data_IF_500557979654
#
_entry.id   IF_500557979654
#
_cell.length_a   1.000
_cell.length_b   1.000
_cell.length_c   1.000
_cell.angle_alpha   90.00
_cell.angle_beta   90.00
_cell.angle_gamma   90.00
#
_symmetry.space_group_name_H-M   'P 1'
#
loop_
_entity.id
_entity.type
_entity.pdbx_description
1 polymer ?
#
# COMPACT_ATOMS: atom_id res chain seq x y z
N UNK A 1 -32.95 10.81 24.65
CA UNK A 1 -32.29 10.77 23.66
C UNK A 1 -30.82 10.33 23.83
N UNK A 2 -30.15 8.93 23.72
CA UNK A 2 -28.76 9.50 23.24
C UNK A 2 -28.55 10.25 22.27
N UNK A 3 -27.52 10.75 22.40
CA UNK A 3 -26.83 11.36 20.88
C UNK A 3 -26.42 10.32 20.35
N UNK A 4 -26.65 10.44 19.14
CA UNK A 4 -26.06 9.52 18.25
C UNK A 4 -25.48 10.15 16.67
N UNK A 5 -24.02 9.27 16.32
CA UNK A 5 -23.13 10.25 15.34
C UNK A 5 -22.92 9.32 14.14
N UNK A 6 -23.05 9.86 12.96
CA UNK A 6 -23.22 10.17 11.79
C UNK A 6 -21.71 8.90 11.29
N UNK A 7 -21.59 8.04 10.75
CA UNK A 7 -20.44 7.04 10.46
C UNK A 7 -20.74 6.38 9.31
N UNK A 8 -20.10 5.38 8.96
CA UNK A 8 -19.98 4.47 7.48
C UNK A 8 -19.23 3.24 8.22
N UNK A 9 -20.50 2.77 7.01
CA UNK A 9 -19.97 0.94 7.22
C UNK A 9 -18.19 1.25 6.65
N UNK A 10 -17.67 -0.43 6.61
CA UNK A 10 -16.51 -0.34 5.56
C UNK A 10 -17.08 -0.69 4.03
N UNK A 11 -18.09 -0.43 3.97
CA UNK A 11 -18.46 -0.71 2.34
C UNK A 11 -18.88 0.65 1.93
N UNK A 12 -19.02 1.98 2.99
CA UNK A 12 -19.10 2.80 2.81
C UNK A 12 -21.20 3.58 2.99
N UNK A 13 -21.76 2.37 3.24
CA UNK A 13 -22.90 3.07 3.92
C UNK A 13 -23.01 3.91 4.86
N UNK A 14 -24.08 4.77 4.81
CA UNK A 14 -23.92 5.91 5.83
C UNK A 14 -24.93 5.03 7.53
N UNK A 15 -24.50 4.75 8.54
CA UNK A 15 -25.25 4.51 9.45
C UNK A 15 -24.71 5.59 11.01
N UNK A 16 -25.74 5.56 11.52
CA UNK A 16 -25.86 5.86 13.60
C UNK A 16 -25.56 5.15 14.14
N UNK A 17 -24.92 5.60 14.85
CA UNK A 17 -24.31 4.88 16.09
C UNK A 17 -24.40 5.78 17.57
N UNK A 18 -24.65 5.03 18.94
CA UNK A 18 -24.21 5.78 20.05
C UNK A 18 -23.13 6.10 20.55
N UNK A 19 -22.44 6.72 21.41
CA UNK A 19 -20.84 6.74 22.08
C UNK A 19 -20.48 5.10 22.52
N UNK A 20 -21.28 4.59 22.91
CA UNK A 20 -20.93 3.06 23.78
C UNK A 20 -20.93 1.91 22.18
N UNK A 21 -21.92 2.47 21.32
CA UNK A 21 -21.54 1.40 20.36
C UNK A 21 -19.95 1.98 20.11
N UNK A 22 -19.46 3.12 18.89
CA UNK A 22 -18.62 3.47 19.05
C UNK A 22 -17.42 2.97 19.82
N UNK A 23 -17.45 2.88 21.08
CA UNK A 23 -16.04 2.18 21.91
C UNK A 23 -16.45 1.07 21.96
N UNK A 24 -17.28 0.23 21.85
CA UNK A 24 -17.30 -1.04 21.99
C UNK A 24 -16.52 -1.64 20.45
N UNK A 25 -17.08 -1.11 19.31
CA UNK A 25 -16.25 -1.26 18.22
C UNK A 25 -14.99 -1.04 17.83
N UNK A 26 -14.67 0.18 18.09
CA UNK A 26 -13.17 0.55 18.48
C UNK A 26 -12.55 -0.66 19.01
N UNK A 27 -12.95 -1.34 20.72
CA UNK A 27 -12.22 -2.73 21.25
C UNK A 27 -11.81 -3.19 20.60
N UNK A 28 -12.96 -3.71 19.80
CA UNK A 28 -13.74 -5.04 19.38
C UNK A 28 -12.16 -5.19 17.85
N UNK A 29 -12.00 -4.06 17.44
CA UNK A 29 -11.19 -3.88 16.23
C UNK A 29 -10.13 -3.90 16.54
N UNK A 30 -9.32 -3.37 17.59
CA UNK A 30 -8.32 -3.45 18.43
C UNK A 30 -8.40 -4.76 18.78
N UNK A 31 -8.70 -5.14 19.50
CA UNK A 31 -8.40 -6.75 19.81
C UNK A 31 -8.70 -7.93 18.76
N UNK A 32 -9.06 -7.73 17.66
CA UNK A 32 -9.40 -8.61 16.75
C UNK A 32 -7.77 -8.25 16.13
N UNK A 33 -6.89 -6.89 15.85
CA UNK A 33 -5.31 -6.90 15.14
C UNK A 33 -4.74 -7.75 16.13
N UNK A 34 -4.83 -7.68 17.40
CA UNK A 34 -4.23 -7.76 18.46
C UNK A 34 -3.96 -9.11 18.33
N UNK A 35 -5.09 -10.27 18.74
CA UNK A 35 -4.99 -11.67 18.37
C UNK A 35 -4.15 -12.05 17.47
N UNK A 36 -4.91 -11.95 16.31
CA UNK A 36 -4.35 -12.16 14.66
C UNK A 36 -2.57 -11.98 14.77
N UNK A 37 -2.36 -10.42 14.87
CA UNK A 37 -0.92 -10.02 14.72
C UNK A 37 -0.39 -10.29 16.26
N UNK A 38 -0.99 -11.23 16.95
CA UNK A 38 -0.13 -11.12 18.46
C UNK A 38 0.63 -10.29 18.83
N UNK A 39 0.10 -9.40 18.50
CA UNK A 39 0.42 -7.31 18.97
C UNK A 39 -0.29 -6.96 20.28
N UNK A 40 0.18 -5.93 21.09
CA UNK A 40 -0.75 -5.09 21.54
C UNK A 40 -2.02 -4.04 21.13
N UNK A 41 -3.28 -4.38 22.15
CA UNK A 41 -4.46 -3.69 21.34
C UNK A 41 -4.00 -2.35 21.91
N UNK A 42 -4.67 -1.03 21.81
CA UNK A 42 -4.51 0.12 21.67
C UNK A 42 -5.11 0.40 23.59
N UNK A 43 -4.21 1.15 23.87
CA UNK A 43 -4.63 1.84 25.85
C UNK A 43 -5.57 2.77 25.54
N UNK A 44 -6.12 2.63 26.65
CA UNK A 44 -7.41 3.29 26.87
C UNK A 44 -7.77 4.67 26.67
N UNK A 45 -6.37 5.52 26.59
CA UNK A 45 -6.39 6.54 26.21
C UNK A 45 -5.73 6.46 24.61
N UNK A 46 -5.57 5.67 24.03
CA UNK A 46 -5.64 5.91 22.41
C UNK A 46 -7.05 5.51 21.70
N UNK A 47 -7.35 4.52 22.71
CA UNK A 47 -9.15 4.80 22.00
C UNK A 47 -9.84 5.51 22.31
N UNK A 48 -9.89 6.36 23.49
CA UNK A 48 -10.47 7.31 23.68
C UNK A 48 -10.12 8.65 22.39
N UNK A 49 -9.19 8.97 22.33
CA UNK A 49 -8.31 9.79 21.10
C UNK A 49 -9.20 9.28 19.74
N UNK A 50 -9.44 7.96 19.67
CA UNK A 50 -10.03 7.48 18.07
C UNK A 50 -11.38 7.46 18.03
N UNK A 51 -11.97 7.43 19.50
CA UNK A 51 -13.30 8.09 19.79
C UNK A 51 -13.86 9.61 19.32
N UNK A 52 -13.02 10.59 19.87
CA UNK A 52 -12.66 11.87 19.56
C UNK A 52 -12.94 12.07 18.18
N UNK A 53 -11.99 11.49 17.54
CA UNK A 53 -11.59 11.60 15.88
C UNK A 53 -12.99 11.08 15.18
N UNK A 54 -13.71 10.31 16.24
CA UNK A 54 -14.68 9.22 14.59
C UNK A 54 -15.70 10.28 15.51
N UNK A 55 -16.27 10.58 16.55
CA UNK A 55 -17.49 11.34 16.41
C UNK A 55 -16.98 12.74 17.00
N UNK A 56 -16.14 14.06 15.75
CA UNK A 56 -16.34 15.49 15.64
C UNK A 56 -17.35 14.82 14.75
N UNK A 57 -18.17 16.60 15.37
CA UNK A 57 -18.98 17.11 14.41
C UNK A 57 -18.76 17.80 12.87
N UNK A 58 -17.51 17.79 12.80
CA UNK A 58 -17.16 18.19 11.58
C UNK A 58 -17.18 17.50 10.28
N UNK A 59 -17.62 17.66 9.58
CA UNK A 59 -17.33 16.99 7.91
C UNK A 59 -16.01 16.61 7.68
N UNK A 60 -14.95 16.93 7.90
CA UNK A 60 -14.06 17.26 7.23
C UNK A 60 -12.84 17.56 9.06
N UNK A 61 -12.11 16.52 9.43
CA UNK A 61 -11.01 16.70 10.49
C UNK A 61 -9.74 16.46 10.27
N UNK A 62 -8.62 17.25 10.58
CA UNK A 62 -7.50 17.29 10.21
C UNK A 62 -6.15 17.34 11.76
N UNK A 63 -5.33 17.28 11.24
CA UNK A 63 -4.13 17.33 12.63
C UNK A 63 -3.89 18.63 12.61
N UNK A 64 -3.81 19.17 13.63
CA UNK A 64 -3.09 20.83 14.24
C UNK A 64 -1.89 21.08 13.16
N UNK A 65 -2.04 22.64 13.51
CA UNK A 65 -0.41 23.41 12.57
C UNK A 65 0.78 22.77 12.97
N UNK A 66 1.69 22.23 12.61
CA UNK A 66 2.95 21.80 12.46
C UNK A 66 3.21 20.25 12.99
N UNK A 67 2.41 19.43 12.85
CA UNK A 67 1.93 18.30 12.42
C UNK A 67 1.32 17.33 11.18
N UNK A 68 1.44 17.83 10.52
CA UNK A 68 1.81 18.01 9.14
C UNK A 68 2.51 16.95 8.83
N UNK A 69 2.47 15.65 8.14
CA UNK A 69 2.61 14.90 7.66
C UNK A 69 3.03 14.43 5.71
N UNK A 70 4.20 14.47 5.26
CA UNK A 70 4.84 14.09 3.77
C UNK A 70 3.56 13.04 3.41
N UNK A 71 3.02 13.94 2.13
CA UNK A 71 1.94 13.15 1.77
C UNK A 71 2.65 12.75 0.52
N UNK A 72 2.87 11.16 0.30
CA UNK A 72 3.26 10.23 -0.66
C UNK A 72 2.21 9.58 -1.49
N UNK A 73 2.31 9.84 -2.44
CA UNK A 73 1.46 8.97 -4.17
C UNK A 73 1.94 8.02 -4.56
N UNK A 74 0.97 6.73 -4.85
CA UNK A 74 0.78 5.74 -5.53
C UNK A 74 -0.55 6.21 -7.02
N UNK A 75 -0.22 4.81 -7.75
CA UNK A 75 -0.72 5.15 -9.12
C UNK A 75 -0.26 6.52 -10.06
N UNK A 76 0.26 7.59 -9.46
CA UNK A 76 0.92 8.69 -10.16
C UNK A 76 -0.22 9.28 -10.95
N UNK A 77 0.36 9.38 -12.21
CA UNK A 77 -0.38 9.96 -13.12
C UNK A 77 -1.77 9.24 -13.45
N UNK A 78 -2.49 8.11 -13.34
CA UNK A 78 -3.17 7.10 -13.59
C UNK A 78 -4.27 8.00 -12.57
N UNK A 79 -4.30 8.53 -11.40
CA UNK A 79 -5.25 9.20 -10.51
C UNK A 79 -6.05 10.24 -11.42
N UNK A 80 -6.01 11.10 -12.30
CA UNK A 80 -6.28 11.86 -13.17
C UNK A 80 -6.97 11.17 -14.80
N UNK A 81 -6.41 10.34 -15.66
CA UNK A 81 -6.25 9.82 -16.63
C UNK A 81 -7.36 8.32 -16.32
N UNK A 82 -7.03 7.68 -15.69
CA UNK A 82 -7.41 6.31 -15.27
C UNK A 82 -8.76 5.66 -15.26
N UNK A 83 -9.44 5.25 -15.27
CA UNK A 83 -10.68 5.17 -15.46
C UNK A 83 -10.86 4.47 -13.76
N UNK A 84 -11.96 4.20 -12.98
CA UNK A 84 -12.40 4.10 -11.74
C UNK A 84 -11.89 2.71 -12.05
N UNK A 85 -11.78 1.49 -12.30
CA UNK A 85 -11.69 0.43 -12.23
C UNK A 85 -9.84 0.11 -11.68
N UNK A 86 -9.07 1.08 -12.30
CA UNK A 86 -8.27 1.09 -11.61
C UNK A 86 -7.93 3.11 -11.09
N UNK A 87 -8.77 3.20 -9.91
CA UNK A 87 -8.74 4.05 -8.90
C UNK A 87 -8.91 5.29 -9.62
N UNK A 88 -8.80 5.67 -10.58
CA UNK A 88 -8.22 6.77 -11.66
C UNK A 88 -10.19 7.33 -11.88
N UNK A 89 -9.99 9.61 -11.83
CA UNK A 89 -10.93 9.51 -12.09
C UNK A 89 -12.11 9.93 -13.74
N UNK A 90 -11.36 9.29 -14.70
CA UNK A 90 -11.38 9.36 -16.10
C UNK A 90 -11.30 10.41 -16.59
N UNK A 91 -10.50 11.35 -16.29
CA UNK A 91 -10.79 12.89 -16.70
C UNK A 91 -9.30 12.78 -17.92
N UNK A 92 -9.56 12.65 -19.13
CA UNK A 92 -8.65 12.60 -19.97
C UNK A 92 -7.44 13.86 -19.95
N UNK A 93 -5.92 13.33 -19.70
CA UNK A 93 -4.84 13.64 -19.28
C UNK A 93 -3.64 14.13 -20.14
N UNK A 94 -2.28 13.90 -20.16
CA UNK A 94 -1.50 13.73 -20.41
C UNK A 94 -0.86 13.03 -19.18
N UNK A 95 0.06 11.97 -19.35
CA UNK A 95 1.04 11.57 -17.47
C UNK A 95 1.40 13.10 -17.54
N UNK A 96 2.38 13.56 -17.51
CA UNK A 96 3.19 15.25 -17.45
C UNK A 96 1.83 15.74 -17.14
N UNK A 97 0.81 16.17 -17.53
CA UNK A 97 0.10 17.04 -16.68
C UNK A 97 -0.57 16.53 -15.28
N UNK A 98 -0.80 15.45 -15.19
CA UNK A 98 -1.24 14.36 -13.94
C UNK A 98 0.27 14.81 -13.23
N UNK A 99 1.07 14.11 -13.43
CA UNK A 99 2.10 14.88 -12.30
C UNK A 99 1.70 16.36 -11.66
N UNK A 100 2.24 17.10 -12.51
CA UNK A 100 2.70 18.59 -12.70
C UNK A 100 0.88 19.13 -11.87
N UNK A 101 -0.10 18.10 -12.05
CA UNK A 101 -1.18 18.58 -11.13
C UNK A 101 -1.70 17.92 -9.81
N UNK A 102 -0.98 16.59 -9.52
CA UNK A 102 -0.72 16.49 -8.05
C UNK A 102 0.10 17.38 -7.22
N UNK A 103 1.74 17.71 -8.08
CA UNK A 103 2.53 18.75 -7.21
C UNK A 103 1.69 20.11 -7.33
N UNK A 104 1.13 20.54 -8.04
CA UNK A 104 0.91 22.27 -8.02
C UNK A 104 -0.64 22.11 -7.50
N UNK A 105 -1.32 21.47 -8.18
CA UNK A 105 -2.81 21.41 -7.59
C UNK A 105 -3.40 20.99 -6.24
N UNK A 106 -2.75 19.67 -5.97
CA UNK A 106 -3.03 19.10 -4.84
C UNK A 106 -1.93 19.15 -3.76
N UNK A 107 -0.68 19.82 -3.89
CA UNK A 107 0.40 20.15 -3.05
C UNK A 107 1.20 18.46 -2.33
N UNK A 108 1.44 17.48 -3.55
CA UNK A 108 1.63 16.05 -3.08
C UNK A 108 3.10 16.60 -2.72
N UNK A 109 3.96 15.88 -1.84
CA UNK A 109 5.25 15.90 -1.47
C UNK A 109 6.12 14.98 -2.26
N UNK A 110 5.91 13.98 -2.87
CA UNK A 110 6.60 13.34 -3.78
C UNK A 110 5.22 12.73 -4.72
N UNK A 111 5.64 12.54 -5.65
CA UNK A 111 4.79 11.72 -6.98
C UNK A 111 5.63 10.61 -8.04
N UNK A 112 5.08 10.01 -8.48
CA UNK A 112 5.71 9.17 -9.10
C UNK A 112 4.64 8.87 -10.46
N UNK A 113 5.99 8.25 -11.42
CA UNK A 113 5.26 7.86 -13.06
C UNK A 113 5.20 5.98 -12.98
N UNK A 114 3.95 6.12 -13.30
CA UNK A 114 3.91 4.71 -13.90
C UNK A 114 3.17 4.17 -15.70
N UNK A 115 2.84 3.25 -16.09
CA UNK A 115 2.83 2.50 -16.77
C UNK A 115 1.27 2.44 -16.58
N UNK A 116 0.23 2.80 -18.16
CA UNK A 116 -1.24 2.41 -17.43
C UNK A 116 -1.55 1.05 -16.86
N UNK A 117 -1.08 0.12 -17.36
CA UNK A 117 -1.26 -1.10 -16.66
C UNK A 117 -0.71 -1.12 -14.99
N UNK A 118 -0.10 -0.57 -14.80
CA UNK A 118 0.69 0.21 -13.17
C UNK A 118 1.29 -1.42 -12.62
N UNK A 119 2.00 -2.11 -13.43
CA UNK A 119 2.70 -3.27 -12.93
C UNK A 119 4.41 -3.12 -13.87
N UNK A 120 5.25 -3.98 -13.76
CA UNK A 120 6.40 -3.76 -14.13
C UNK A 120 6.37 -4.43 -15.46
N UNK A 121 6.18 -5.96 -15.24
CA UNK A 121 5.94 -6.63 -16.52
C UNK A 121 5.45 -6.41 -17.91
N UNK A 122 4.43 -5.40 -18.26
CA UNK A 122 4.45 -4.77 -19.25
C UNK A 122 5.26 -3.14 -19.84
N UNK A 123 6.40 -3.15 -19.09
CA UNK A 123 7.00 -1.88 -19.05
C UNK A 123 7.98 -2.11 -19.91
N UNK A 124 8.48 -4.08 -19.94
CA UNK A 124 10.12 -4.02 -20.65
C UNK A 124 9.71 -3.81 -22.35
N UNK A 125 9.11 -4.08 -22.87
CA UNK A 125 8.63 -3.70 -24.31
C UNK A 125 8.80 -2.74 -24.92
N UNK A 126 8.34 -1.58 -23.67
CA UNK A 126 8.36 0.01 -23.93
C UNK A 126 9.23 0.73 -23.16
N UNK A 127 10.23 -0.14 -22.54
CA UNK A 127 11.27 1.16 -21.93
C UNK A 127 11.60 1.81 -21.96
N UNK A 128 11.90 2.15 -23.31
CA UNK A 128 12.30 3.63 -24.09
C UNK A 128 11.39 4.58 -24.25
N UNK A 129 10.10 4.37 -23.92
CA UNK A 129 8.92 5.39 -23.84
C UNK A 129 9.25 5.95 -22.56
N UNK A 130 9.21 4.97 -21.12
CA UNK A 130 9.33 5.02 -20.13
C UNK A 130 10.26 5.68 -19.67
N UNK A 131 11.85 5.45 -20.12
CA UNK A 131 12.80 6.65 -19.99
C UNK A 131 12.52 7.75 -20.41
N UNK A 132 11.86 7.88 -21.63
CA UNK A 132 11.80 9.42 -22.50
C UNK A 132 10.86 10.34 -21.20
N UNK A 133 9.30 9.80 -20.57
CA UNK A 133 8.47 10.26 -20.15
C UNK A 133 9.19 10.71 -18.56
N UNK A 134 9.70 9.88 -18.26
CA UNK A 134 10.60 10.02 -16.96
C UNK A 134 11.58 11.17 -17.02
N UNK A 135 12.53 10.93 -18.11
CA UNK A 135 13.13 12.32 -18.61
C UNK A 135 12.43 13.69 -18.33
N UNK A 136 11.55 13.67 -19.32
CA UNK A 136 10.25 14.83 -19.47
C UNK A 136 9.82 15.30 -18.25
N UNK A 137 9.01 14.02 -17.69
CA UNK A 137 7.92 14.75 -16.03
C UNK A 137 9.65 15.35 -15.26
N UNK A 138 10.87 14.42 -14.97
CA UNK A 138 11.87 15.27 -13.94
C UNK A 138 12.43 16.50 -14.59
N UNK A 139 12.26 16.91 -15.99
CA UNK A 139 12.94 18.16 -16.14
C UNK A 139 11.32 19.74 -15.87
N UNK A 140 10.44 19.35 -15.68
CA UNK A 140 8.84 19.73 -15.08
C UNK A 140 8.56 19.58 -13.94
N UNK A 141 9.25 19.32 -12.99
CA UNK A 141 9.17 18.53 -11.82
C UNK A 141 9.85 19.56 -10.62
N UNK A 142 9.57 20.08 -9.29
CA UNK A 142 10.22 19.79 -8.08
C UNK A 142 10.28 18.55 -7.10
N UNK A 143 9.00 18.13 -6.94
CA UNK A 143 8.93 16.72 -5.94
C UNK A 143 9.92 16.02 -6.54
N UNK A 144 9.97 14.75 -5.47
CA UNK A 144 10.94 13.60 -6.06
C UNK A 144 9.81 12.69 -7.00
N UNK A 145 10.44 12.15 -7.56
CA UNK A 145 9.68 11.52 -8.92
C UNK A 145 9.78 10.14 -9.00
N UNK A 146 9.34 9.09 -8.34
CA UNK A 146 9.33 7.89 -8.50
C UNK A 146 9.07 7.15 -9.44
N UNK A 147 9.82 5.66 -10.14
CA UNK A 147 8.62 4.85 -10.75
C UNK A 147 7.75 4.30 -10.00
N UNK A 148 6.61 4.28 -9.82
CA UNK A 148 5.67 3.28 -9.57
C UNK A 148 4.99 1.93 -9.96
N UNK A 149 5.40 0.88 -9.43
CA UNK A 149 4.38 -0.02 -10.47
C UNK A 149 3.87 -1.45 -9.59
N UNK A 150 3.32 -2.60 -9.48
CA UNK A 150 3.25 -3.36 -8.94
C UNK A 150 4.45 -5.06 -9.69
N UNK A 151 4.58 -5.57 -8.73
CA UNK A 151 5.19 -6.83 -8.65
C UNK A 151 4.29 -7.68 -9.71
N UNK A 152 3.07 -7.84 -9.83
CA UNK A 152 1.59 -8.73 -9.94
C UNK A 152 2.26 -9.53 -10.84
N UNK A 153 2.66 -11.05 -9.87
CA UNK A 153 2.66 -12.17 -10.25
C UNK A 153 1.50 -12.58 -11.34
N UNK A 154 0.62 -12.15 -11.17
CA UNK A 154 -0.86 -12.58 -11.85
C UNK A 154 -0.06 -12.59 -13.41
N UNK A 155 0.46 -11.93 -13.94
CA UNK A 155 0.84 -11.29 -15.01
C UNK A 155 1.89 -12.84 -15.57
N UNK A 156 2.26 -13.17 -15.07
CA UNK A 156 3.63 -14.10 -15.24
C UNK A 156 2.49 -15.52 -15.56
N UNK A 157 1.73 -15.69 -15.01
CA UNK A 157 0.98 -17.17 -15.21
C UNK A 157 -0.33 -17.18 -16.13
N UNK A 158 -0.10 -18.38 -17.17
CA UNK A 158 -1.27 -18.02 -17.87
C UNK A 158 -2.48 -17.17 -18.13
N UNK A 159 -2.92 -16.85 -18.90
CA UNK A 159 -3.11 -16.88 -20.42
C UNK A 159 -1.79 -16.53 -20.71
N UNK A 160 -1.66 -15.29 -20.19
CA UNK A 160 -0.83 -13.90 -20.47
C UNK A 160 0.76 -14.21 -20.01
N UNK A 161 1.44 -15.22 -18.79
CA UNK A 161 2.34 -15.20 -18.88
C UNK A 161 3.12 -16.89 -19.05
N UNK A 162 4.36 -16.92 -19.01
CA UNK A 162 4.84 -18.02 -19.66
C UNK A 162 4.93 -19.63 -18.76
N UNK A 163 4.39 -19.51 -17.12
CA UNK A 163 3.95 -19.88 -16.08
C UNK A 163 2.41 -21.00 -15.95
N UNK A 164 2.56 -21.95 -15.70
CA UNK A 164 1.24 -22.43 -15.04
C UNK A 164 0.27 -22.07 -14.24
N UNK A 165 -0.76 -21.35 -14.30
CA UNK A 165 -1.29 -20.80 -13.18
C UNK A 165 -1.72 -21.95 -12.04
N UNK A 166 -1.33 -21.07 -10.82
CA UNK A 166 -1.15 -21.65 -9.32
C UNK A 166 -2.29 -22.06 -8.90
N UNK A 167 -3.44 -21.50 -9.00
CA UNK A 167 -4.82 -21.52 -8.67
C UNK A 167 -5.18 -22.35 -9.45
N UNK A 168 -4.78 -23.03 -10.61
CA UNK A 168 -5.40 -23.76 -11.44
C UNK A 168 -5.39 -25.28 -11.34
N UNK A 169 -3.57 -25.47 -10.73
CA UNK A 169 -2.97 -26.63 -10.37
C UNK A 169 -3.14 -26.74 -9.34
N UNK A 170 -3.52 -25.89 -8.02
CA UNK A 170 -4.48 -26.04 -6.82
C UNK A 170 -5.78 -26.98 -7.00
N UNK A 171 -6.47 -26.70 -7.72
CA UNK A 171 -7.37 -26.81 -7.95
C UNK A 171 -7.55 -28.66 -8.76
N UNK A 172 -6.54 -28.71 -9.33
CA UNK A 172 -6.19 -29.79 -9.60
C UNK A 172 -5.02 -30.95 -8.90
N UNK A 173 -5.51 -30.24 -8.19
CA UNK A 173 -4.39 -31.08 -6.66
C UNK A 173 -2.61 -31.03 -7.05
N UNK A 174 -2.55 -30.79 -8.09
CA UNK A 174 -0.69 -30.62 -8.49
C UNK A 174 -0.02 -29.58 -7.51
N UNK A 175 0.39 -29.72 -6.16
CA UNK A 175 0.43 -28.82 -5.56
C UNK A 175 2.15 -28.55 -5.35
N UNK A 176 2.68 -29.30 -6.14
CA UNK A 176 4.28 -29.14 -5.86
C UNK A 176 4.90 -28.40 -7.08
N UNK A 177 3.87 -28.34 -8.20
CA UNK A 177 3.82 -28.08 -9.69
C UNK A 177 3.25 -26.14 -9.24
N UNK A 178 2.38 -26.21 -8.76
CA UNK A 178 1.72 -24.94 -8.15
C UNK A 178 3.12 -24.26 -7.75
N UNK A 179 3.82 -24.91 -6.86
CA UNK A 179 4.87 -24.33 -5.97
C UNK A 179 6.35 -23.74 -6.87
N UNK A 180 6.52 -24.83 -7.90
CA UNK A 180 7.75 -24.81 -8.98
C UNK A 180 7.01 -23.64 -9.72
N UNK A 181 5.57 -23.39 -10.19
CA UNK A 181 5.07 -22.17 -10.88
C UNK A 181 5.19 -20.93 -10.15
N UNK A 182 5.15 -20.63 -8.63
CA UNK A 182 5.49 -19.68 -8.08
C UNK A 182 6.58 -19.25 -7.67
N UNK A 183 7.98 -20.31 -7.54
CA UNK A 183 9.15 -19.92 -7.90
C UNK A 183 9.82 -19.16 -9.27
N UNK A 184 9.12 -19.98 -9.99
CA UNK A 184 9.57 -19.79 -11.86
C UNK A 184 8.85 -18.25 -11.61
N UNK A 185 7.76 -17.62 -11.29
CA UNK A 185 7.52 -16.49 -11.15
C UNK A 185 7.87 -15.51 -11.08
N UNK A 186 8.24 -15.82 -9.43
CA UNK A 186 8.79 -15.21 -8.47
C UNK A 186 10.68 -14.72 -9.06
N UNK A 187 11.66 -15.56 -9.53
CA UNK A 187 12.56 -15.17 -10.11
C UNK A 187 12.74 -14.65 -11.63
N UNK A 188 11.61 -14.84 -12.22
CA UNK A 188 10.98 -14.03 -13.58
C UNK A 188 10.75 -12.32 -13.08
N UNK A 189 10.41 -12.16 -12.37
CA UNK A 189 9.75 -10.89 -11.92
C UNK A 189 10.74 -10.37 -10.87
N UNK A 190 11.78 -10.93 -10.47
CA UNK A 190 12.92 -10.29 -9.81
C UNK A 190 13.72 -10.10 -11.06
N UNK A 191 13.80 -10.41 -12.03
CA UNK A 191 14.60 -10.41 -12.74
C UNK A 191 14.40 -8.96 -13.93
N UNK A 192 12.81 -8.95 -14.38
CA UNK A 192 12.44 -7.89 -15.01
C UNK A 192 12.16 -6.76 -14.00
N UNK A 193 12.13 -6.77 -13.06
CA UNK A 193 11.64 -5.43 -11.67
C UNK A 193 13.53 -4.94 -11.82
N UNK A 194 14.25 -5.92 -11.37
CA UNK A 194 15.82 -5.49 -11.52
C UNK A 194 16.36 -4.39 -12.70
N UNK A 195 16.17 -4.80 -14.22
CA UNK A 195 16.44 -4.84 -15.57
C UNK A 195 15.22 -3.64 -15.36
N UNK A 196 14.37 -3.61 -15.53
CA UNK A 196 13.53 -2.12 -15.98
C UNK A 196 14.32 -0.57 -14.85
N UNK A 197 14.05 -1.06 -13.73
CA UNK A 197 14.76 -0.25 -12.78
C UNK A 197 16.23 0.34 -13.16
N UNK A 198 17.12 -0.52 -13.23
CA UNK A 198 17.82 0.04 -14.38
C UNK A 198 18.73 0.59 -15.31
N UNK A 199 17.38 0.63 -16.06
CA UNK A 199 17.23 1.20 -17.43
C UNK A 199 16.33 2.74 -17.23
N UNK A 200 15.77 2.84 -16.07
CA UNK A 200 15.16 3.69 -15.41
C UNK A 200 16.00 4.83 -14.76
N UNK A 201 16.95 4.60 -14.05
CA UNK A 201 18.17 4.99 -13.01
C UNK A 201 19.30 5.16 -14.30
N UNK A 202 19.25 5.08 -15.51
CA UNK A 202 20.55 5.83 -16.58
C UNK A 202 20.40 7.28 -16.89
N UNK A 203 18.77 7.30 -16.74
CA UNK A 203 17.77 8.15 -17.18
C UNK A 203 17.43 9.51 -15.81
N UNK A 204 17.84 9.15 -14.48
CA UNK A 204 17.77 9.93 -13.88
C UNK A 204 16.91 9.89 -12.48
N UNK A 205 16.01 9.23 -12.94
CA UNK A 205 14.77 8.44 -11.84
C UNK A 205 15.06 8.48 -10.55
N UNK A 206 14.09 9.21 -9.68
CA UNK A 206 15.00 9.21 -8.56
C UNK A 206 14.79 7.63 -7.39
N UNK A 207 13.97 7.16 -8.12
CA UNK A 207 13.86 5.95 -6.76
C UNK A 207 12.81 4.95 -7.26
N UNK A 208 11.94 4.36 -6.81
CA UNK A 208 11.15 3.10 -7.24
C UNK A 208 10.39 3.01 -6.24
N UNK A 209 8.55 3.15 -6.45
CA UNK A 209 7.73 1.97 -5.43
C UNK A 209 7.26 1.32 -6.08
N UNK A 210 7.88 0.36 -5.13
CA UNK A 210 7.26 -1.04 -5.17
C UNK A 210 5.69 -1.29 -4.35
N UNK A 211 4.33 -0.99 -5.13
CA UNK A 211 3.33 -0.96 -4.58
C UNK A 211 2.58 -2.15 -4.81
N UNK A 212 1.74 -2.58 -3.98
CA UNK A 212 0.92 -3.83 -3.78
C UNK A 212 1.73 -4.64 -3.40
N UNK A 213 2.08 -5.13 -3.01
CA UNK A 213 3.36 -6.50 -2.99
C UNK A 213 3.35 -7.14 -1.75
N UNK A 214 2.80 -8.39 -2.42
CA UNK A 214 1.91 -9.64 -1.46
C UNK A 214 0.80 -9.94 -2.58
N UNK A 215 0.33 -9.19 -3.32
CA UNK A 215 -1.09 -9.34 -3.64
C UNK A 215 -1.66 -10.46 -4.11
N UNK A 216 -0.08 -11.26 -4.80
CA UNK A 216 -0.09 -12.83 -5.52
C UNK A 216 0.35 -13.92 -4.69
N UNK A 217 0.29 -13.03 -2.82
CA UNK A 217 0.92 -13.91 -2.27
C UNK A 217 2.22 -13.85 -2.01
N UNK A 218 2.83 -14.78 -1.09
CA UNK A 218 4.46 -14.90 -0.55
C UNK A 218 5.44 -14.79 -1.80
N UNK A 219 5.02 -15.50 -3.50
CA UNK A 219 6.02 -15.55 -3.90
C UNK A 219 6.01 -14.01 -5.04
N UNK A 220 5.15 -12.89 -4.35
CA UNK A 220 5.28 -11.56 -4.91
C UNK A 220 6.13 -10.65 -3.82
N UNK A 221 5.87 -10.86 -2.81
CA UNK A 221 7.17 -10.75 -1.69
C UNK A 221 8.24 -10.93 -1.83
N UNK A 222 8.71 -12.50 -1.68
CA UNK A 222 9.55 -13.06 -2.50
C UNK A 222 10.16 -12.09 -3.40
N UNK A 223 9.57 -11.84 -4.62
CA UNK A 223 9.95 -11.34 -5.98
C UNK A 223 10.57 -9.55 -5.49
N UNK A 224 9.86 -9.39 -4.75
CA UNK A 224 9.64 -7.81 -4.51
C UNK A 224 10.94 -7.29 -3.57
N UNK A 225 11.30 -8.22 -2.50
CA UNK A 225 12.31 -7.93 -1.67
C UNK A 225 13.81 -8.87 -2.45
N UNK A 226 13.47 -9.32 -3.01
CA UNK A 226 15.00 -9.76 -3.84
C UNK A 226 15.21 -8.67 -4.74
N UNK A 227 14.52 -8.11 -5.63
CA UNK A 227 14.30 -6.96 -6.49
C UNK A 227 15.14 -5.88 -5.84
N UNK A 228 14.75 -5.21 -4.55
CA UNK A 228 14.89 -4.48 -3.58
C UNK A 228 15.84 -4.04 -3.60
N UNK A 229 16.57 -6.08 -3.25
CA UNK A 229 18.34 -6.34 -2.40
C UNK A 229 19.20 -6.27 -4.33
N UNK A 230 18.73 -6.17 -4.67
CA UNK A 230 19.63 -5.99 -5.94
C UNK A 230 19.66 -4.84 -6.36
N UNK A 231 18.79 -4.27 -6.54
CA UNK A 231 18.91 -2.58 -6.92
C UNK A 231 19.57 -1.70 -5.87
N UNK A 232 19.31 -2.20 -4.69
CA UNK A 232 20.47 -1.25 -3.39
C UNK A 232 21.50 -1.44 -3.60
N UNK A 233 22.26 -3.10 -3.78
CA UNK A 233 23.64 -3.38 -3.84
C UNK A 233 23.97 -3.36 -5.62
N UNK A 234 23.40 -2.18 -6.78
CA UNK A 234 23.82 -2.16 -7.81
C UNK A 234 23.86 -0.87 -7.59
N UNK A 235 22.57 -0.03 -6.72
CA UNK A 235 22.59 1.48 -7.05
C UNK A 235 22.18 1.76 -5.37
N UNK A 236 23.62 1.82 -4.45
CA UNK A 236 23.59 2.36 -3.23
C UNK A 236 22.36 3.20 -2.64
N UNK A 237 22.30 4.48 -3.35
CA UNK A 237 21.70 5.89 -2.99
C UNK A 237 20.14 6.08 -3.90
N UNK A 238 19.66 4.40 -4.47
CA UNK A 238 18.39 4.36 -5.11
C UNK A 238 17.15 4.42 -4.07
N UNK A 239 16.38 5.46 -4.16
CA UNK A 239 14.98 5.30 -2.92
C UNK A 239 14.23 4.28 -3.66
N UNK A 240 14.25 3.40 -2.38
CA UNK A 240 12.78 2.60 -2.65
C UNK A 240 11.86 2.59 -1.50
N UNK A 241 10.68 3.24 -2.19
CA UNK A 241 9.31 2.74 -1.23
C UNK A 241 8.87 1.23 -1.54
N UNK A 242 8.55 0.66 -0.30
CA UNK A 242 8.22 -0.45 -0.02
C UNK A 242 6.24 -0.39 0.10
N UNK A 243 5.56 -0.82 -0.95
CA UNK A 243 4.16 -0.54 -0.36
C UNK A 243 3.37 -2.02 -0.33
N UNK A 244 2.42 -2.15 1.14
CA UNK A 244 2.20 -3.94 0.76
C UNK A 244 0.67 -3.94 0.41
N UNK A 245 0.47 -4.83 0.14
CA UNK A 245 -1.02 -5.16 -0.61
C UNK A 245 -2.33 -5.68 0.72
N UNK A 246 -1.42 -6.46 2.11
CA UNK A 246 -2.68 -7.04 2.84
C UNK A 246 -1.81 -6.64 4.02
N UNK A 247 -2.53 -6.88 5.14
CA UNK A 247 -2.06 -6.95 6.56
C UNK A 247 -1.34 -8.45 7.00
N UNK A 248 -1.39 -8.98 6.04
CA UNK A 248 -0.86 -10.55 6.54
C UNK A 248 -0.60 -10.95 5.13
N UNK A 249 0.39 -11.41 4.91
CA UNK A 249 1.20 -12.02 3.70
C UNK A 249 0.90 -13.61 3.43
N UNK A 250 -0.31 -13.81 2.22
CA UNK A 250 -0.88 -15.23 1.63
C UNK A 250 0.05 -16.25 1.46
N UNK A 251 0.12 -16.91 2.13
CA UNK A 251 1.12 -18.29 1.77
C UNK A 251 0.55 -19.12 0.72
N UNK A 252 0.84 -18.81 -0.41
CA UNK A 252 0.11 -19.33 -2.06
C UNK A 252 1.17 -20.36 -2.53
N UNK A 253 2.76 -20.15 -1.81
CA UNK A 253 3.59 -21.36 -2.03
C UNK A 253 3.86 -21.69 -0.51
N UNK A 254 3.60 -21.26 0.45
CA UNK A 254 3.83 -20.97 2.04
C UNK A 254 5.17 -21.91 2.49
N UNK A 255 6.14 -21.68 1.83
CA UNK A 255 7.79 -22.05 1.88
C UNK A 255 8.76 -21.16 1.24
N UNK A 256 8.28 -20.25 0.55
CA UNK A 256 9.66 -19.09 0.28
C UNK A 256 9.98 -17.95 1.67
N UNK A 257 11.37 -17.99 1.04
CA UNK A 257 11.97 -17.38 2.21
C UNK A 257 12.92 -16.10 1.87
N UNK A 258 13.03 -15.01 2.36
CA UNK A 258 13.98 -14.34 1.97
C UNK A 258 15.01 -14.11 3.86
N UNK A 259 16.32 -14.29 3.35
CA UNK A 259 17.33 -14.18 4.77
C UNK A 259 17.09 -15.20 5.66
N UNK A 260 16.45 -16.43 5.32
CA UNK A 260 16.14 -17.40 5.96
C UNK A 260 15.11 -17.23 6.85
N UNK A 261 14.22 -16.26 6.71
CA UNK A 261 12.91 -16.15 7.58
C UNK A 261 11.71 -16.61 6.31
N UNK A 262 10.67 -17.09 6.79
CA UNK A 262 9.81 -17.78 6.09
C UNK A 262 8.48 -16.37 5.65
N UNK A 263 8.27 -16.08 4.64
CA UNK A 263 7.55 -14.70 3.92
C UNK A 263 5.71 -15.12 4.21
N UNK A 264 5.37 -16.51 4.26
CA UNK A 264 3.72 -16.97 4.29
C UNK A 264 3.83 -16.48 6.15
N UNK A 265 2.13 -15.61 6.04
CA UNK A 265 1.83 -15.45 7.32
C UNK A 265 2.72 -13.98 8.05
N UNK A 266 3.01 -13.48 7.67
CA UNK A 266 4.32 -12.50 8.09
C UNK A 266 3.34 -11.71 8.40
N UNK A 267 2.56 -11.06 9.24
CA UNK A 267 2.07 -9.05 9.91
C UNK A 267 2.93 -7.92 10.05
N UNK A 268 1.90 -7.22 9.37
CA UNK A 268 2.85 -5.28 9.35
C UNK A 268 4.25 -5.78 10.35
N UNK A 269 4.09 -5.46 11.15
CA UNK A 269 5.50 -5.49 12.48
C UNK A 269 6.67 -6.33 12.20
N UNK A 270 6.19 -7.88 11.00
CA UNK A 270 7.03 -8.69 10.85
C UNK A 270 7.58 -8.64 9.73
N UNK A 271 6.77 -7.86 8.56
CA UNK A 271 7.19 -7.56 7.52
C UNK A 271 8.51 -5.92 7.09
N UNK A 272 7.91 -5.38 7.99
CA UNK A 272 8.98 -4.17 7.98
C UNK A 272 10.39 -4.50 7.92
N UNK A 273 10.83 -5.02 9.08
CA UNK A 273 12.33 -5.42 9.03
C UNK A 273 13.06 -6.14 7.90
N UNK A 274 12.12 -7.14 6.82
CA UNK A 274 12.67 -7.45 5.83
C UNK A 274 12.70 -6.68 4.70
N UNK A 275 11.60 -5.54 4.59
CA UNK A 275 11.87 -4.32 4.25
C UNK A 275 13.09 -4.24 3.99
N UNK A 276 13.11 -3.15 5.78
CA UNK A 276 14.52 -2.84 5.60
C UNK A 276 15.68 -3.35 5.33
N UNK A 277 15.72 -4.96 5.56
CA UNK A 277 17.13 -5.55 5.25
C UNK A 277 17.13 -5.68 4.09
N UNK A 278 16.11 -5.71 2.90
CA UNK A 278 15.51 -5.63 1.48
C UNK A 278 16.53 -4.33 0.71
N UNK A 279 16.80 -3.44 1.68
CA UNK A 279 17.08 -2.00 1.22
C UNK A 279 15.92 -1.13 1.10
N UNK A 280 14.75 -1.36 1.52
CA UNK A 280 13.45 -0.28 1.38
C UNK A 280 13.96 1.19 2.51
N UNK A 281 13.67 2.43 1.94
CA UNK A 281 13.72 3.58 2.32
C UNK A 281 12.73 4.17 2.78
N UNK A 282 11.14 3.14 2.79
CA UNK A 282 10.22 3.61 3.15
C UNK A 282 9.05 2.49 3.29
N UNK A 283 8.75 1.82 4.18
CA UNK A 283 7.54 0.64 4.38
C UNK A 283 5.95 1.47 4.57
N UNK A 284 5.32 0.81 3.69
CA UNK A 284 3.94 1.34 3.31
C UNK A 284 3.17 0.12 4.01
N UNK A 285 3.13 -0.09 5.61
CA UNK A 285 2.29 -0.84 6.22
C UNK A 285 0.54 -0.79 5.87
N UNK A 286 0.07 -1.84 5.73
CA UNK A 286 -1.39 -2.40 5.13
C UNK A 286 -2.53 -2.83 5.76
N UNK A 287 -3.83 -2.35 6.06
CA UNK A 287 -4.39 -3.18 6.80
C UNK A 287 -5.93 -3.12 5.52
N UNK A 288 -6.37 -4.22 5.73
CA UNK A 288 -7.64 -4.22 4.37
C UNK A 288 -9.04 -4.06 5.35
N UNK A 289 -10.06 -2.70 4.71
CA UNK A 289 -10.93 -3.29 5.45
C UNK A 289 -11.94 -4.25 5.24
N UNK A 290 -12.58 -4.28 6.39
CA UNK A 290 -13.77 -5.56 6.36
C UNK A 290 -15.32 -4.50 6.29
N UNK A 291 -15.62 -4.49 5.01
CA UNK A 291 -16.67 -4.13 4.38
C UNK A 291 -18.41 -4.50 4.89
N UNK A 292 -18.05 -5.43 6.02
CA UNK A 292 -19.37 -6.09 6.93
C UNK A 292 -19.26 -5.11 8.58
N UNK A 293 -18.05 -4.60 8.63
CA UNK A 293 -17.73 -3.73 9.62
C UNK A 293 -17.79 -2.41 9.77
N UNK A 294 -17.77 -1.56 10.88
CA UNK A 294 -18.46 -0.22 10.66
C UNK A 294 -16.49 0.63 10.83
N UNK A 295 -17.14 2.10 10.45
CA UNK A 295 -15.89 2.47 10.40
C UNK A 295 -14.73 2.59 11.62
N UNK A 296 -15.70 2.67 12.76
CA UNK A 296 -14.82 2.71 13.95
C UNK A 296 -14.31 1.49 14.29
N UNK A 297 -14.79 0.21 14.33
CA UNK A 297 -13.62 -0.90 14.17
C UNK A 297 -12.56 -1.44 13.15
N UNK A 298 -13.27 -0.87 12.05
CA UNK A 298 -12.18 -0.76 10.65
C UNK A 298 -10.92 -0.12 11.24
N UNK A 299 -11.31 1.17 11.76
CA UNK A 299 -9.68 2.15 12.14
C UNK A 299 -9.34 1.98 13.47
N UNK A 300 -9.69 1.39 13.97
CA UNK A 300 -9.22 0.69 15.65
C UNK A 300 -8.21 -0.04 15.37
N UNK A 301 -8.85 -1.28 14.65
CA UNK A 301 -8.06 -2.33 13.86
C UNK A 301 -6.66 -2.32 12.96
N UNK A 302 -6.58 -1.02 12.00
CA UNK A 302 -5.78 -0.65 11.00
C UNK A 302 -5.05 0.38 12.29
N UNK A 303 -4.93 0.72 12.73
CA UNK A 303 -4.46 1.79 13.67
C UNK A 303 -3.46 0.86 14.68
N UNK A 304 -4.12 -0.38 14.90
CA UNK A 304 -3.40 -1.12 15.97
C UNK A 304 -2.32 -1.90 15.11
N UNK A 305 -2.49 -2.47 13.96
CA UNK A 305 -1.61 -2.82 12.90
C UNK A 305 -0.49 -2.04 12.98
N UNK A 306 -0.78 -0.92 11.81
CA UNK A 306 0.19 -0.22 11.95
C UNK A 306 0.53 0.50 12.87
N UNK A 307 0.38 0.94 14.21
CA UNK A 307 1.25 1.44 15.14
C UNK A 307 2.29 0.16 15.74
N UNK A 308 2.25 -1.23 15.66
CA UNK A 308 3.06 -2.20 15.87
C UNK A 308 3.84 -2.01 14.55
N UNK A 309 3.81 -2.11 12.99
CA UNK A 309 4.97 -1.60 12.01
C UNK A 309 5.52 -0.55 12.58
N UNK A 310 5.27 0.79 12.62
CA UNK A 310 5.95 1.74 13.35
C UNK A 310 6.92 0.98 14.73
N UNK A 311 6.55 0.80 15.43
CA UNK A 311 6.93 0.45 16.82
C UNK A 311 8.28 -0.84 16.37
N UNK A 312 8.19 -1.07 15.34
CA UNK A 312 9.56 -2.11 14.79
C UNK A 312 9.93 -1.73 13.61
N UNK A 313 9.33 -0.65 13.43
CA UNK A 313 10.49 0.14 12.18
C UNK A 313 11.77 0.53 12.58
N UNK A 314 12.75 0.99 12.08
CA UNK A 314 14.20 1.97 11.72
C UNK A 314 13.70 2.76 10.65
N UNK A 315 13.15 2.58 9.63
CA UNK A 315 12.99 3.55 8.27
C UNK A 315 11.42 4.12 8.53
N UNK A 316 10.94 5.28 7.98
CA UNK A 316 9.66 6.16 8.14
C UNK A 316 8.73 5.28 7.30
N UNK A 317 7.38 5.17 8.06
CA UNK A 317 6.26 4.33 7.48
C UNK A 317 5.01 5.35 7.48
N UNK A 318 5.30 4.94 5.96
CA UNK A 318 4.41 5.76 5.15
C UNK A 318 2.90 5.00 5.02
N UNK A 319 2.22 5.21 5.92
CA UNK A 319 0.80 3.57 5.66
C UNK A 319 -0.26 3.84 4.67
N UNK A 320 -0.18 2.82 3.39
CA UNK A 320 -1.06 2.39 2.62
C UNK A 320 -2.60 3.11 3.17
N UNK A 321 -2.97 3.92 2.00
CA UNK A 321 -3.93 4.96 2.37
C UNK A 321 -5.09 5.07 0.94
N UNK A 322 -5.89 4.21 1.09
CA UNK A 322 -7.01 4.67 -0.38
C UNK A 322 -8.14 3.48 0.29
N UNK A 323 -8.94 3.30 -1.33
CA UNK A 323 -10.00 2.71 -1.07
C UNK A 323 -10.31 1.35 -1.12
N UNK A 324 -10.40 0.89 0.20
CA UNK A 324 -10.71 -0.22 0.90
C UNK A 324 -9.60 -0.64 2.01
N UNK A 325 -8.62 0.46 2.42
CA UNK A 325 -7.64 0.21 3.12
C UNK A 325 -7.52 0.91 4.42
N UNK A 326 -6.06 0.92 4.95
CA UNK A 326 -6.03 1.95 6.29
C UNK A 326 -6.90 2.58 7.01
N UNK A 327 -8.43 1.84 6.70
CA UNK A 327 -10.07 2.17 7.43
C UNK A 327 -10.48 3.18 7.12
N UNK A 328 -10.43 3.12 5.25
CA UNK A 328 -11.51 3.99 4.89
C UNK A 328 -12.04 3.15 3.88
N UNK A 329 -13.39 2.89 3.29
CA UNK A 329 -13.89 2.34 2.82
C UNK A 329 -13.83 1.99 1.80
N UNK A 330 -14.32 0.45 0.86
CA UNK A 330 -14.26 0.60 -0.30
C UNK A 330 -15.22 0.65 -0.77
N UNK A 331 -14.93 2.10 -1.36
CA UNK A 331 -15.97 2.47 -2.37
C UNK A 331 -14.95 3.27 -3.32
N UNK A 332 -15.47 3.36 -4.73
CA UNK A 332 -14.80 4.12 -6.11
C UNK A 332 -14.16 5.04 -5.16
N UNK A 333 -15.37 6.10 -4.47
CA UNK A 333 -14.45 7.69 -4.63
C UNK A 333 -14.65 7.73 -3.17
N UNK A 334 -14.04 7.23 -2.26
CA UNK A 334 -14.24 7.27 -0.69
C UNK A 334 -14.76 8.92 -0.21
N UNK A 335 -15.72 8.53 0.66
CA UNK A 335 -16.28 9.60 1.42
C UNK A 335 -15.04 10.57 1.92
N UNK A 336 -15.10 11.47 1.94
CA UNK A 336 -14.38 12.12 2.40
C UNK A 336 -14.06 12.63 4.23
N UNK A 337 -15.15 12.19 4.15
CA UNK A 337 -15.57 12.39 5.99
C UNK A 337 -14.58 11.35 6.30
N UNK A 338 -14.78 9.92 6.03
CA UNK A 338 -14.33 8.88 6.44
C UNK A 338 -12.74 9.04 6.04
N UNK A 339 -12.07 9.43 5.10
CA UNK A 339 -10.59 9.47 4.69
C UNK A 339 -9.84 10.09 5.52
N UNK A 340 -10.48 11.61 6.01
CA UNK A 340 -9.63 12.11 6.41
C UNK A 340 -9.78 12.31 8.20
N UNK A 341 -10.72 11.66 8.50
CA UNK A 341 -10.38 10.78 9.84
C UNK A 341 -9.52 9.87 10.22
N UNK A 342 -9.68 8.46 8.94
CA UNK A 342 -8.67 7.58 9.24
C UNK A 342 -7.32 8.47 9.25
N UNK A 343 -6.85 9.48 7.95
CA UNK A 343 -5.75 9.99 8.13
C UNK A 343 -5.34 10.68 8.86
N UNK A 344 -6.17 11.34 10.12
CA UNK A 344 -5.69 12.05 11.21
C UNK A 344 -5.51 10.61 12.23
N UNK A 345 -6.24 9.71 12.26
CA UNK A 345 -5.88 8.69 13.15
C UNK A 345 -4.73 7.96 13.08
N UNK A 346 -4.28 7.99 11.67
CA UNK A 346 -2.81 7.35 11.46
C UNK A 346 -1.91 8.28 12.04
N UNK A 347 -1.86 9.31 11.97
CA UNK A 347 -0.63 10.59 11.89
C UNK A 347 -1.12 10.56 13.96
N UNK A 348 -2.25 10.65 14.44
CA UNK A 348 -1.77 11.15 15.93
C UNK A 348 -1.99 9.66 16.70
N UNK A 349 -2.49 8.67 15.98
CA UNK A 349 -2.31 7.73 16.96
C UNK A 349 -2.07 6.50 16.52
N UNK A 350 -1.57 6.05 15.64
CA UNK A 350 -0.30 4.98 14.75
C UNK A 350 1.05 5.66 14.42
N UNK A 351 0.78 6.58 14.59
CA UNK A 351 2.13 7.16 14.40
C UNK A 351 2.81 7.43 13.31
N UNK A 352 2.51 7.41 12.26
CA UNK A 352 3.23 7.43 11.07
C UNK A 352 3.76 9.13 10.84
N UNK A 353 4.81 8.60 9.57
CA UNK A 353 5.56 9.37 9.34
C UNK A 353 5.21 10.28 7.89
N UNK A 354 4.27 9.46 7.13
CA UNK A 354 3.71 9.91 6.10
C UNK A 354 2.48 9.10 5.63
N UNK A 355 1.84 9.43 4.65
CA UNK A 355 0.35 8.92 4.33
C UNK A 355 0.44 8.39 2.84
#
# INVERSE_FOLDING_TARGET
MANEYFLRMGDGERISMTKDQIIADLQEGSADAADLGNIPELSGDELDKLADIIMDSNRLVSVEPGMEIPVTHDIGTLRIDGDQGNSGVGIPSSRLTGCMMHERGFGADTMELGHIDYSFKPVKPVIAQEQQAMEVCQQNMTVPLLYGAMPNLGLYYTPDGPFENPGDLMKAFKINEARESIEHAGDHATRDITWIMQHLQKVGCDGVNFDTIGAAGDGDVYASLYAMKALREEFPNIYIEAGMAGECTLGMHGELEFEGKALAGLWPHEQVPLAEEAGANVFGPVCNTNTSKTSAWNLARAVTFTKAAVSAANIPCHVDMGMGVGGIPMFETPPIDAVTRASKAMVEVAGVDGI
#
